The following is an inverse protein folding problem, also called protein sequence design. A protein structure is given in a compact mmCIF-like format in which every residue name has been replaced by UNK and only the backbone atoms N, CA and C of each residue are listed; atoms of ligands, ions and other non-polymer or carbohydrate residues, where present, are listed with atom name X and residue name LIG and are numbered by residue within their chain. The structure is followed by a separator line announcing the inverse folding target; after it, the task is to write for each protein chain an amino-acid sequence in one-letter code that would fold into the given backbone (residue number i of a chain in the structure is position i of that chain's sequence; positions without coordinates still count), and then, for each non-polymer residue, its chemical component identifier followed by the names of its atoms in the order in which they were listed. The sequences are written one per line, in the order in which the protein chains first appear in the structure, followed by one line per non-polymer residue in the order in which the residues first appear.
data_IF_304573188889
#
_entry.id   IF_304573188889
#
_cell.length_a   1.000
_cell.length_b   1.000
_cell.length_c   1.000
_cell.angle_alpha   90.00
_cell.angle_beta   90.00
_cell.angle_gamma   90.00
#
_symmetry.space_group_name_H-M   'P 1'
#
loop_
_entity.id
_entity.type
_entity.pdbx_description
1 polymer ?
#
# COMPACT_ATOMS: atom_id res chain seq x y z
N UNK A 1 7.04 24.95 13.31
CA UNK A 1 5.35 23.96 13.35
C UNK A 1 6.06 22.95 14.73
N UNK A 2 5.57 23.04 16.14
CA UNK A 2 5.71 21.78 17.00
C UNK A 2 5.44 20.29 16.36
N UNK A 3 6.29 19.44 16.20
CA UNK A 3 5.76 17.95 15.88
C UNK A 3 5.12 17.73 17.05
N UNK A 4 3.84 17.53 16.87
CA UNK A 4 2.67 16.96 18.10
C UNK A 4 3.05 15.47 18.13
N UNK A 5 3.33 14.86 18.98
CA UNK A 5 4.08 13.39 19.27
C UNK A 5 2.16 12.84 19.20
N UNK A 6 1.92 11.96 18.28
CA UNK A 6 0.84 11.17 18.65
C UNK A 6 1.68 9.73 18.84
N UNK A 7 0.81 9.13 19.96
CA UNK A 7 1.31 7.72 19.85
C UNK A 7 0.39 6.50 19.07
N UNK A 8 -0.19 6.89 18.38
CA UNK A 8 -0.68 6.34 16.90
C UNK A 8 0.52 7.07 15.86
N UNK A 9 0.74 5.85 14.93
CA UNK A 9 1.48 6.20 13.60
C UNK A 9 0.72 6.59 12.80
N UNK A 10 0.95 7.12 11.68
CA UNK A 10 0.24 7.61 10.35
C UNK A 10 0.80 6.95 9.37
N UNK A 11 0.09 6.69 8.30
CA UNK A 11 0.34 6.12 6.90
C UNK A 11 -0.62 6.90 6.05
N UNK A 12 0.57 7.10 4.76
CA UNK A 12 -0.24 7.80 3.83
C UNK A 12 -0.39 7.35 2.77
N UNK A 13 -1.89 7.19 1.83
CA UNK A 13 -1.91 6.16 1.25
C UNK A 13 -1.84 6.94 -0.48
N UNK A 14 -1.21 6.59 -1.36
CA UNK A 14 -1.33 7.43 -2.78
C UNK A 14 -2.60 6.31 -3.47
N UNK A 15 -3.70 6.40 -3.58
CA UNK A 15 -4.55 5.68 -3.54
C UNK A 15 -5.02 6.34 -4.75
N UNK A 16 -4.78 7.22 -5.37
CA UNK A 16 -5.12 7.59 -7.39
C UNK A 16 -4.37 6.95 -8.34
N UNK A 17 -4.79 6.87 -9.55
CA UNK A 17 -4.04 6.25 -10.43
C UNK A 17 -2.74 6.78 -10.88
N UNK A 18 -3.00 8.42 -10.73
CA UNK A 18 -1.76 9.54 -10.90
C UNK A 18 -0.69 9.65 -9.59
N UNK A 19 -0.61 8.46 -8.60
CA UNK A 19 -0.12 8.47 -7.72
C UNK A 19 1.90 8.52 -7.94
N UNK A 20 2.47 9.56 -7.39
CA UNK A 20 3.80 9.72 -7.26
C UNK A 20 4.23 8.54 -7.00
N UNK A 21 5.18 8.24 -8.13
CA UNK A 21 5.94 6.92 -7.23
C UNK A 21 7.48 6.91 -7.42
N UNK A 22 8.26 6.89 -6.30
CA UNK A 22 9.43 6.94 -6.58
C UNK A 22 10.46 6.34 -7.07
N UNK A 23 11.50 6.69 -7.79
CA UNK A 23 12.46 5.79 -8.45
C UNK A 23 13.10 4.26 -7.05
N UNK A 24 13.90 3.65 -7.86
CA UNK A 24 14.26 2.81 -7.12
C UNK A 24 15.99 4.27 -6.62
N UNK A 25 16.66 3.60 -5.31
CA UNK A 25 18.13 4.33 -5.69
C UNK A 25 18.71 4.18 -6.40
N UNK A 26 19.61 5.36 -6.81
CA UNK A 26 20.74 5.33 -7.96
C UNK A 26 21.38 3.83 -8.10
N UNK A 27 22.02 3.49 -6.63
CA UNK A 27 22.96 2.44 -6.77
C UNK A 27 22.44 0.88 -7.04
N UNK A 28 20.52 0.93 -7.05
CA UNK A 28 20.05 -0.07 -7.20
C UNK A 28 19.80 0.03 -8.95
N UNK A 29 20.00 1.14 -9.55
CA UNK A 29 19.46 1.15 -10.60
C UNK A 29 20.88 0.81 -11.35
N UNK A 30 22.21 1.32 -11.36
CA UNK A 30 22.80 0.77 -11.96
C UNK A 30 23.54 -0.49 -11.87
N UNK A 31 22.95 -1.13 -10.87
CA UNK A 31 23.54 -2.78 -11.25
C UNK A 31 22.09 -3.48 -11.51
N UNK A 32 20.98 -2.67 -11.95
CA UNK A 32 19.74 -3.61 -12.30
C UNK A 32 20.35 -3.82 -14.13
N UNK A 33 19.59 -4.66 -14.79
CA UNK A 33 20.00 -5.17 -16.18
C UNK A 33 19.36 -3.87 -17.48
N UNK A 34 20.18 -3.12 -18.39
CA UNK A 34 19.78 -1.93 -18.81
C UNK A 34 17.94 -2.53 -19.44
N UNK A 35 17.69 -3.54 -19.93
CA UNK A 35 16.43 -3.79 -20.01
C UNK A 35 15.05 -3.71 -19.26
N UNK A 36 15.28 -3.92 -17.92
CA UNK A 36 14.27 -3.71 -16.79
C UNK A 36 13.49 -2.68 -17.12
N UNK A 37 12.61 -2.63 -17.41
CA UNK A 37 11.41 -1.75 -17.09
C UNK A 37 10.83 -1.40 -15.58
N UNK A 38 11.35 -2.31 -14.71
CA UNK A 38 11.03 -2.13 -13.37
C UNK A 38 11.96 -1.10 -12.42
N UNK A 39 12.01 0.39 -12.97
CA UNK A 39 12.74 1.47 -12.15
C UNK A 39 11.64 2.07 -11.24
N UNK A 40 10.29 1.86 -10.74
CA UNK A 40 10.01 2.24 -9.88
C UNK A 40 10.01 1.41 -8.41
N UNK A 41 9.57 2.03 -7.70
CA UNK A 41 9.80 1.50 -6.05
C UNK A 41 8.19 0.85 -5.99
N UNK A 42 8.49 -0.01 -5.36
CA UNK A 42 6.81 -0.63 -4.14
C UNK A 42 6.67 0.35 -3.62
N UNK A 43 5.17 1.20 -3.55
CA UNK A 43 4.49 1.40 -2.78
C UNK A 43 3.32 0.76 -2.10
N UNK A 44 2.82 1.40 -1.18
CA UNK A 44 1.69 0.54 -0.67
C UNK A 44 0.84 -0.09 -1.18
N UNK A 45 0.25 0.58 -2.16
CA UNK A 45 -0.50 -0.10 -3.30
C UNK A 45 -0.02 -1.45 -3.88
N UNK A 46 1.11 -0.96 -4.05
CA UNK A 46 1.46 -2.51 -4.76
C UNK A 46 1.63 -3.91 -4.01
N UNK A 47 1.89 -3.30 -2.59
CA UNK A 47 2.27 -4.25 -1.78
C UNK A 47 0.66 -4.98 -1.08
N UNK A 48 -0.34 -4.07 -1.39
CA UNK A 48 -1.99 -4.42 -0.83
C UNK A 48 -1.79 -5.05 -2.33
N UNK A 49 -1.68 -5.16 -3.93
CA UNK A 49 -1.80 -6.07 -4.64
C UNK A 49 -1.60 -7.26 -4.42
N UNK A 50 -0.48 -7.32 -4.20
CA UNK A 50 0.66 -8.70 -3.82
C UNK A 50 0.37 -9.42 -2.45
N UNK A 51 -0.90 -9.04 -1.69
CA UNK A 51 -1.54 -9.86 -0.89
C UNK A 51 -1.39 -11.30 -0.78
N UNK A 52 -1.42 -11.70 0.26
CA UNK A 52 -1.70 -13.44 0.15
C UNK A 52 -3.08 -14.06 -0.19
N UNK A 53 -3.21 -15.07 -0.84
CA UNK A 53 -4.79 -15.09 -1.63
C UNK A 53 -5.65 -15.93 -0.24
N UNK A 54 -5.75 -15.88 1.11
CA UNK A 54 -5.87 -15.91 2.24
C UNK A 54 -7.61 -15.34 1.99
N UNK A 55 -8.56 -16.10 2.53
CA UNK A 55 -9.86 -15.16 2.98
C UNK A 55 -9.43 -14.21 3.90
N UNK A 56 -8.83 -14.28 4.78
CA UNK A 56 -8.38 -13.27 5.67
C UNK A 56 -8.15 -12.26 5.52
N UNK A 57 -7.27 -11.53 3.62
CA UNK A 57 -6.69 -11.12 3.73
C UNK A 57 -7.94 -10.47 2.02
N UNK A 58 -8.58 -10.65 2.34
CA UNK A 58 -10.09 -10.15 1.79
C UNK A 58 -10.39 -8.69 2.16
N UNK A 59 -9.84 -7.85 1.99
CA UNK A 59 -9.82 -6.70 2.75
C UNK A 59 -9.53 -5.55 2.34
N UNK A 60 -10.23 -4.10 2.26
CA UNK A 60 -10.09 -3.09 1.66
C UNK A 60 -8.77 -2.33 2.03
N UNK A 61 -7.93 -1.92 1.23
CA UNK A 61 -7.05 -0.73 1.42
C UNK A 61 -6.52 0.04 2.66
N UNK A 62 -7.82 0.41 2.41
CA UNK A 62 -7.86 1.09 4.04
C UNK A 62 -7.29 0.47 5.66
N UNK A 63 -8.44 -0.98 5.19
CA UNK A 63 -7.76 -1.80 6.30
C UNK A 63 -6.46 -2.31 6.57
N UNK A 64 -6.07 -2.54 5.34
CA UNK A 64 -4.71 -3.21 5.32
C UNK A 64 -3.92 -2.66 5.68
N UNK A 65 -3.84 -1.05 5.30
CA UNK A 65 -3.11 -0.21 5.59
C UNK A 65 -2.78 0.46 6.97
N UNK A 66 -4.19 0.18 7.57
CA UNK A 66 -4.35 0.82 9.14
C UNK A 66 -4.37 -0.34 9.69
N UNK A 67 -4.25 -1.62 9.91
CA UNK A 67 -4.27 -2.99 10.69
C UNK A 67 -2.81 -3.75 10.32
N UNK A 68 -2.52 -3.23 9.17
CA UNK A 68 -0.98 -4.15 8.62
C UNK A 68 -0.06 -3.06 8.80
N UNK A 69 1.73 -3.82 9.06
CA UNK A 69 2.76 -3.45 8.96
C UNK A 69 3.67 -4.31 8.25
N UNK A 70 4.53 -3.29 7.20
CA UNK A 70 5.24 -4.04 6.21
C UNK A 70 6.23 -4.16 7.00
N UNK A 71 7.10 -5.09 7.04
CA UNK A 71 8.04 -5.65 7.27
C UNK A 71 9.16 -6.10 6.40
N UNK A 72 10.33 -6.06 6.62
CA UNK A 72 11.67 -6.14 5.21
C UNK A 72 12.00 -7.98 5.40
N UNK A 73 11.78 -8.71 5.15
CA UNK A 73 11.84 -10.23 4.85
C UNK A 73 13.33 -10.27 5.74
N UNK A 74 14.62 -8.97 5.49
CA UNK A 74 15.88 -9.62 5.86
C UNK A 74 15.77 -9.45 7.07
N UNK A 75 15.35 -8.64 7.82
CA UNK A 75 14.66 -8.10 9.46
C UNK A 75 14.42 -9.57 9.88
N UNK A 76 15.23 -10.73 10.71
CA UNK A 76 14.86 -11.57 11.33
C UNK A 76 14.15 -10.85 12.91
N UNK A 77 12.93 -11.16 12.73
CA UNK A 77 12.18 -10.44 13.94
C UNK A 77 12.55 -12.12 15.35
N UNK A 78 13.30 -11.78 15.78
CA UNK A 78 13.50 -12.70 16.94
C UNK A 78 11.81 -12.56 17.94
N UNK A 79 11.08 -13.89 17.57
CA UNK A 79 9.37 -14.08 18.53
C UNK A 79 8.59 -13.22 18.28
N UNK A 80 8.16 -12.75 16.94
CA UNK A 80 6.95 -11.82 16.67
C UNK A 80 5.90 -12.19 17.15
N UNK A 81 5.14 -11.13 18.10
CA UNK A 81 3.99 -10.93 18.40
C UNK A 81 2.77 -11.53 18.04
N UNK A 82 3.10 -11.02 16.64
CA UNK A 82 1.88 -11.34 15.54
C UNK A 82 1.85 -12.49 13.99
N UNK A 83 1.99 -13.27 13.90
CA UNK A 83 1.99 -13.90 12.62
C UNK A 83 2.88 -13.12 11.25
N UNK A 84 3.77 -13.52 10.72
CA UNK A 84 4.59 -12.51 9.47
C UNK A 84 3.98 -13.49 8.42
N UNK A 85 3.02 -13.05 7.66
CA UNK A 85 2.91 -13.45 6.31
C UNK A 85 3.52 -12.85 5.04
N UNK A 86 4.02 -13.37 4.12
CA UNK A 86 5.08 -13.41 2.64
C UNK A 86 4.09 -12.35 1.95
N UNK A 87 4.43 -11.54 1.04
CA UNK A 87 3.82 -11.33 -0.06
C UNK A 87 3.79 -12.17 -0.80
N UNK A 88 3.36 -11.89 -1.90
CA UNK A 88 3.51 -13.37 -2.99
C UNK A 88 4.94 -13.02 -3.80
N UNK A 89 4.57 -12.04 -4.71
CA UNK A 89 5.55 -11.99 -5.64
C UNK A 89 7.12 -11.21 -5.08
N UNK A 90 6.68 -9.82 -4.18
CA UNK A 90 7.44 -9.16 -3.75
C UNK A 90 7.89 -9.67 -2.53
N UNK A 91 9.21 -8.89 -2.63
CA UNK A 91 10.21 -9.42 -1.12
C UNK A 91 9.98 -8.77 0.41
N UNK A 92 8.55 -8.78 0.86
CA UNK A 92 7.94 -8.00 1.64
C UNK A 92 7.07 -8.93 2.26
N UNK A 93 7.20 -8.58 3.65
CA UNK A 93 6.21 -9.49 4.92
C UNK A 93 5.11 -8.75 5.18
N UNK A 94 4.04 -8.88 5.64
CA UNK A 94 3.06 -8.37 6.62
C UNK A 94 2.67 -8.85 7.93
N UNK A 95 2.85 -8.14 8.96
CA UNK A 95 2.18 -8.86 10.40
C UNK A 95 1.29 -7.65 10.96
N UNK A 96 0.14 -8.23 11.55
CA UNK A 96 -0.62 -7.49 12.45
C UNK A 96 -0.15 -5.98 13.02
N UNK A 97 -0.57 -5.04 13.63
CA UNK A 97 -0.03 -3.79 14.55
C UNK A 97 -1.23 -4.33 15.71
N UNK A 98 0.09 -4.86 16.70
CA UNK A 98 -0.24 -5.28 18.20
C UNK A 98 -1.06 -4.09 18.63
N UNK A 99 -0.90 -2.90 18.77
CA UNK A 99 -0.55 -1.77 20.05
C UNK A 99 -1.99 -1.07 19.66
N UNK A 100 -1.96 -0.42 17.99
CA UNK A 100 -3.16 0.34 17.71
C UNK A 100 -3.07 0.65 15.76
N UNK A 101 -4.37 0.67 15.09
CA UNK A 101 -5.04 0.99 14.26
C UNK A 101 -3.80 2.45 13.50
N UNK A 102 -3.73 2.50 12.61
CA UNK A 102 -2.53 3.42 11.96
C UNK A 102 -3.71 4.27 11.61
N UNK A 103 -3.41 6.13 12.10
CA UNK A 103 -4.03 7.03 11.14
C UNK A 103 -3.91 6.72 9.67
N UNK A 104 -4.90 6.62 8.41
CA UNK A 104 -5.15 6.78 7.13
C UNK A 104 -4.73 8.36 7.19
N UNK A 105 -4.05 8.58 6.01
CA UNK A 105 -3.76 9.41 5.44
C UNK A 105 -4.26 9.54 3.57
N UNK A 106 -4.40 10.04 2.79
CA UNK A 106 -4.85 10.65 1.21
C UNK A 106 -4.82 11.29 0.89
N UNK A 107 -4.64 11.96 -0.58
CA UNK A 107 -4.79 13.19 -1.26
C UNK A 107 -5.69 13.50 -1.04
N UNK A 108 -6.46 15.08 -0.90
CA UNK A 108 -7.77 15.23 -0.73
C UNK A 108 -8.67 16.01 -2.24
N UNK A 109 -9.33 14.92 -3.00
CA UNK A 109 -9.89 16.04 -4.01
C UNK A 109 -11.21 16.29 -3.69
N UNK A 110 -11.52 17.43 -3.97
CA UNK A 110 -12.90 18.24 -4.01
C UNK A 110 -14.15 18.02 -5.04
N UNK A 111 -14.95 16.96 -4.83
CA UNK A 111 -16.13 15.96 -4.79
C UNK A 111 -16.81 17.29 -6.23
N UNK A 112 -16.21 18.87 -6.02
CA UNK A 112 -17.41 19.71 -6.99
C UNK A 112 -15.98 19.80 -8.35
N UNK A 113 -14.71 20.03 -8.58
CA UNK A 113 -14.08 20.14 -8.92
C UNK A 113 -12.99 18.65 -9.60
N UNK A 114 -13.07 17.66 -9.12
CA UNK A 114 -12.15 16.48 -9.55
C UNK A 114 -12.58 15.43 -9.18
N UNK A 115 -14.16 15.32 -9.53
CA UNK A 115 -15.25 14.11 -9.19
C UNK A 115 -14.35 12.99 -9.59
N UNK A 116 -13.51 13.07 -10.66
CA UNK A 116 -12.95 11.52 -11.10
C UNK A 116 -12.39 11.25 -10.01
N UNK A 117 -11.07 11.90 -9.66
CA UNK A 117 -10.26 11.46 -8.85
C UNK A 117 -10.89 11.10 -7.10
N UNK A 118 -11.75 11.60 -7.04
CA UNK A 118 -12.62 11.46 -6.04
C UNK A 118 -13.26 11.08 -5.50
N UNK A 119 -13.71 9.85 -6.67
CA UNK A 119 -14.63 8.93 -6.66
C UNK A 119 -13.72 8.12 -7.05
N UNK A 120 -12.84 7.47 -7.62
CA UNK A 120 -11.67 6.84 -8.06
C UNK A 120 -10.74 6.31 -6.99
N UNK A 121 -10.42 7.48 -5.52
CA UNK A 121 -9.78 7.47 -4.41
C UNK A 121 -10.62 6.72 -3.33
N UNK A 122 -11.75 6.89 -3.28
CA UNK A 122 -12.54 6.35 -2.46
C UNK A 122 -12.91 4.75 -2.84
N UNK A 123 -13.26 4.73 -3.97
CA UNK A 123 -13.34 3.19 -4.46
C UNK A 123 -12.52 2.38 -4.31
N UNK A 124 -10.66 2.76 -4.88
CA UNK A 124 -9.69 1.99 -4.75
C UNK A 124 -9.41 2.11 -3.05
N UNK A 125 -9.71 3.00 -2.02
CA UNK A 125 -9.98 2.36 -0.31
C UNK A 125 -10.23 1.74 0.29
N UNK A 126 -11.76 1.61 -0.19
CA UNK A 126 -12.63 0.86 0.58
C UNK A 126 -13.31 -0.32 0.15
N UNK A 127 -12.82 -0.53 -1.13
CA UNK A 127 -13.30 -1.99 -1.99
C UNK A 127 -11.93 -2.75 -1.98
N UNK A 128 -12.75 -3.78 -1.91
CA UNK A 128 -12.04 -5.25 -1.90
C UNK A 128 -10.48 -5.73 -2.93
N UNK A 129 -10.33 -4.77 -4.27
CA UNK A 129 -9.91 -4.76 -5.22
C UNK A 129 -8.96 -5.12 -5.06
N UNK A 130 -8.29 -6.78 -6.12
CA UNK A 130 -7.13 -7.42 -6.20
C UNK A 130 -6.05 -6.33 -7.58
N UNK A 131 -7.05 -6.13 -8.34
CA UNK A 131 -5.79 -5.53 -9.27
C UNK A 131 -6.62 -3.78 -9.98
N UNK A 132 -5.99 -2.95 -10.25
CA UNK A 132 -6.96 -1.46 -10.59
C UNK A 132 -7.87 -1.71 -11.62
N UNK A 133 -7.86 -2.87 -12.39
CA UNK A 133 -9.04 -3.10 -13.75
C UNK A 133 -10.12 -3.37 -13.20
N UNK A 134 -10.35 -4.09 -12.28
CA UNK A 134 -11.15 -4.39 -11.66
C UNK A 134 -12.12 -3.08 -11.07
N UNK A 135 -11.70 -2.26 -11.22
CA UNK A 135 -12.48 -0.74 -10.97
C UNK A 135 -13.53 -0.44 -12.88
N UNK A 136 -12.73 -1.14 -13.91
CA UNK A 136 -13.42 -0.38 -14.74
C UNK A 136 -14.62 -1.20 -15.34
N UNK A 137 -15.30 -2.00 -14.91
CA UNK A 137 -16.27 -2.71 -15.93
C UNK A 137 -17.79 -2.08 -15.54
N UNK A 138 -18.18 -0.92 -16.20
CA UNK A 138 -19.66 -0.99 -16.68
C UNK A 138 -19.95 -1.69 -17.84
N UNK A 139 -18.87 -1.85 -19.05
CA UNK A 139 -19.94 -2.31 -19.99
C UNK A 139 -18.83 -3.04 -20.79
N UNK A 140 -18.89 -4.91 -21.37
CA UNK A 140 -18.36 -5.20 -21.99
C UNK A 140 -19.60 -6.41 -22.79
#
# INVERSE_FOLDING_TARGET
MPLTYSSRGFVFIPAHSNSCKFWKPHNILKEMDPYDQNIYMSNLADKYFDRPNDPEYDICMADFASEYEIVSINKNVKNPKTPIKRLQTLNFAIKKRCNRKAIIRYPYFNRETDKENFYETLLSLYLPIRSRDDLKKPYE
#
